data_IF_596281560322
#
_entry.id   IF_596281560322
#
_cell.length_a   1.000
_cell.length_b   1.000
_cell.length_c   1.000
_cell.angle_alpha   90.00
_cell.angle_beta   90.00
_cell.angle_gamma   90.00
#
_symmetry.space_group_name_H-M   'P 1'
#
loop_
_entity.id
_entity.type
_entity.pdbx_description
1 polymer ?
#
# COMPACT_ATOMS: atom_id res chain seq x y z
N UNK A 1 16.52 36.70 -18.26
CA UNK A 1 17.05 36.43 -16.52
C UNK A 1 17.21 37.69 -16.18
N UNK A 2 15.83 38.13 -15.70
CA UNK A 2 15.84 39.36 -14.61
C UNK A 2 15.99 39.36 -13.49
N UNK A 3 16.87 39.66 -12.64
CA UNK A 3 17.68 40.27 -11.36
C UNK A 3 16.76 39.76 -10.06
N UNK A 4 15.61 38.94 -10.10
CA UNK A 4 14.59 38.42 -9.20
C UNK A 4 14.91 37.39 -8.37
N UNK A 5 16.12 36.81 -8.80
CA UNK A 5 16.53 35.15 -8.48
C UNK A 5 17.47 35.54 -7.06
N UNK A 6 17.68 36.76 -6.69
CA UNK A 6 18.25 36.76 -5.24
C UNK A 6 17.47 37.23 -4.19
N UNK A 7 16.38 36.77 -4.17
CA UNK A 7 15.21 36.68 -3.19
C UNK A 7 16.33 36.01 -2.05
N UNK A 8 16.50 36.76 -0.97
CA UNK A 8 17.16 36.15 0.12
C UNK A 8 16.27 34.66 0.67
N UNK A 9 17.13 33.58 1.02
CA UNK A 9 16.43 32.54 1.45
C UNK A 9 15.83 32.97 2.79
N UNK A 10 14.14 32.93 2.98
CA UNK A 10 13.19 33.06 4.06
C UNK A 10 13.58 31.93 4.99
N UNK A 11 13.94 32.86 6.65
CA UNK A 11 14.44 31.77 7.15
C UNK A 11 13.39 31.86 8.29
N UNK A 12 13.28 30.71 8.74
CA UNK A 12 11.43 30.84 9.93
C UNK A 12 12.56 30.98 10.97
N UNK A 13 11.82 31.93 12.67
CA UNK A 13 12.25 31.74 13.68
C UNK A 13 12.00 30.83 14.79
N UNK A 14 12.22 30.33 15.59
CA UNK A 14 12.39 29.71 16.38
C UNK A 14 12.58 30.06 17.94
N UNK A 15 12.01 30.41 19.11
CA UNK A 15 12.42 31.01 20.53
C UNK A 15 11.51 30.16 21.58
N UNK A 16 12.05 30.24 22.67
CA UNK A 16 11.42 29.79 23.94
C UNK A 16 9.84 30.99 24.28
N UNK A 17 9.73 30.46 25.31
CA UNK A 17 8.42 31.37 26.06
C UNK A 17 8.71 32.69 26.36
N UNK A 18 10.06 33.13 26.52
CA UNK A 18 10.51 34.03 27.31
C UNK A 18 11.07 34.61 26.07
N UNK A 19 10.69 34.55 25.06
CA UNK A 19 11.38 35.22 23.36
C UNK A 19 12.80 34.97 23.63
N UNK A 20 13.69 34.17 23.77
CA UNK A 20 14.75 34.16 23.34
C UNK A 20 14.90 32.92 22.38
N UNK A 21 15.90 33.30 21.64
CA UNK A 21 16.25 32.94 19.94
C UNK A 21 16.18 31.75 20.31
N UNK A 22 16.11 30.03 19.59
CA UNK A 22 16.88 28.70 19.96
C UNK A 22 17.60 28.72 18.91
N UNK A 23 16.72 28.55 17.82
CA UNK A 23 17.19 28.55 16.22
C UNK A 23 16.22 28.90 15.17
N UNK A 24 17.08 29.13 13.55
CA UNK A 24 16.29 29.01 12.31
C UNK A 24 16.82 27.89 11.56
N UNK A 25 15.32 27.97 10.79
CA UNK A 25 15.38 26.54 9.70
C UNK A 25 14.96 27.66 8.49
N UNK A 26 15.66 27.10 7.17
CA UNK A 26 15.23 27.31 6.11
C UNK A 26 13.61 27.06 5.72
N UNK A 27 13.16 28.08 4.92
CA UNK A 27 11.78 27.85 4.95
C UNK A 27 11.58 26.63 3.91
N UNK A 28 10.24 25.98 4.21
CA UNK A 28 10.37 24.38 3.65
C UNK A 28 10.80 23.26 4.55
N UNK A 29 11.82 23.63 5.19
CA UNK A 29 12.72 22.60 5.79
C UNK A 29 11.69 22.03 7.20
N UNK A 30 11.77 20.77 7.68
CA UNK A 30 11.29 20.42 9.21
C UNK A 30 12.15 20.62 10.50
N UNK A 31 11.47 20.63 11.34
CA UNK A 31 11.60 21.02 12.74
C UNK A 31 11.08 19.45 13.40
N UNK A 32 11.70 19.16 14.46
CA UNK A 32 11.53 17.50 14.56
C UNK A 32 11.05 17.74 16.41
N UNK A 33 10.17 17.45 16.48
CA UNK A 33 9.07 17.74 18.09
C UNK A 33 9.49 16.19 18.36
N UNK A 34 9.95 16.57 19.77
CA UNK A 34 9.99 15.43 20.80
C UNK A 34 8.71 15.33 21.71
N UNK A 35 7.89 14.18 21.32
CA UNK A 35 7.02 13.58 22.67
C UNK A 35 8.29 12.84 23.53
N UNK A 36 7.03 12.38 24.92
CA UNK A 36 7.64 11.57 25.55
C UNK A 36 8.03 10.31 24.79
N UNK A 37 7.33 9.40 24.26
CA UNK A 37 7.44 8.38 23.75
C UNK A 37 8.14 8.53 22.00
N UNK A 38 7.57 9.34 21.63
CA UNK A 38 7.98 9.08 20.04
C UNK A 38 8.21 10.76 19.43
N UNK A 39 8.88 10.52 18.21
CA UNK A 39 9.64 12.21 17.35
C UNK A 39 8.65 12.34 16.14
N UNK A 40 7.85 13.73 15.77
CA UNK A 40 7.43 13.61 14.72
C UNK A 40 7.96 15.05 13.64
N UNK A 41 8.07 15.00 12.63
CA UNK A 41 8.87 15.74 11.72
C UNK A 41 7.73 16.69 11.05
N UNK A 42 7.89 17.69 11.53
CA UNK A 42 6.77 19.05 11.04
C UNK A 42 6.96 20.05 10.19
N UNK A 43 6.91 19.88 8.87
CA UNK A 43 7.18 20.76 7.65
C UNK A 43 6.60 22.05 8.25
N UNK A 44 8.09 22.87 7.92
CA UNK A 44 7.44 24.49 8.19
C UNK A 44 8.09 25.46 7.43
N UNK A 45 6.88 26.05 7.13
CA UNK A 45 6.74 27.11 5.91
C UNK A 45 6.68 28.84 6.50
N UNK A 46 7.95 29.77 6.24
CA UNK A 46 7.78 31.22 6.45
C UNK A 46 6.01 32.04 5.94
N UNK A 47 5.86 32.87 7.27
CA UNK A 47 4.57 33.26 6.34
C UNK A 47 5.28 35.09 7.04
N UNK A 48 5.74 35.67 7.65
CA UNK A 48 6.36 36.37 8.38
C UNK A 48 7.75 36.27 9.23
N UNK A 49 7.96 37.35 9.56
CA UNK A 49 8.71 37.45 11.15
C UNK A 49 8.34 37.09 12.48
N UNK A 50 7.00 36.94 12.96
CA UNK A 50 6.10 36.51 13.90
C UNK A 50 5.39 35.58 13.23
N UNK A 51 5.10 34.75 11.86
CA UNK A 51 4.13 33.38 12.05
C UNK A 51 4.87 32.80 11.03
N UNK A 52 4.66 31.23 11.47
CA UNK A 52 4.97 30.13 10.66
C UNK A 52 4.11 29.24 10.48
N UNK A 53 3.68 28.88 9.60
CA UNK A 53 2.63 27.66 9.51
C UNK A 53 3.48 26.35 9.67
N UNK A 54 3.54 25.72 10.40
CA UNK A 54 3.33 24.19 10.94
C UNK A 54 2.29 23.62 11.00
N UNK A 55 2.27 22.08 10.71
CA UNK A 55 1.64 21.31 10.38
C UNK A 55 0.15 21.71 9.73
N UNK A 56 0.14 22.53 8.67
CA UNK A 56 -1.08 23.39 7.83
C UNK A 56 -1.69 24.65 8.74
N UNK A 57 -1.08 24.65 10.36
CA UNK A 57 -1.90 25.68 10.81
C UNK A 57 -0.69 27.14 10.73
N UNK A 58 -1.12 27.89 10.81
CA UNK A 58 -0.36 29.25 11.00
C UNK A 58 -0.66 29.86 12.76
N UNK A 59 0.84 29.90 13.68
CA UNK A 59 0.92 30.18 14.29
C UNK A 59 1.74 31.33 14.27
N UNK A 60 1.31 32.59 15.80
CA UNK A 60 2.43 33.01 16.11
C UNK A 60 3.61 32.64 16.79
N UNK A 61 5.09 33.04 16.42
CA UNK A 61 5.70 32.11 17.16
C UNK A 61 5.57 31.83 19.09
N UNK A 62 5.42 32.98 19.30
CA UNK A 62 5.43 32.76 20.95
C UNK A 62 4.01 31.85 21.04
N UNK A 63 3.14 31.79 19.99
CA UNK A 63 1.93 30.83 20.58
C UNK A 63 2.50 29.64 20.14
N UNK A 64 3.01 29.27 19.79
CA UNK A 64 3.33 27.91 19.27
C UNK A 64 4.66 27.56 20.76
N UNK A 65 5.62 28.70 20.82
CA UNK A 65 6.74 28.20 21.60
C UNK A 65 5.90 27.87 23.11
N UNK A 66 4.63 28.52 23.58
CA UNK A 66 4.25 28.55 24.96
C UNK A 66 3.40 27.12 24.91
N UNK A 67 2.72 26.84 23.91
CA UNK A 67 1.53 25.24 23.67
C UNK A 67 2.95 24.28 23.79
N UNK A 68 4.48 24.04 23.34
CA UNK A 68 4.58 23.57 23.33
C UNK A 68 5.55 23.13 24.49
N UNK A 69 5.51 24.17 25.40
CA UNK A 69 6.19 24.12 26.52
C UNK A 69 5.50 23.47 27.67
N UNK A 70 3.67 24.15 27.56
CA UNK A 70 2.82 23.86 27.95
C UNK A 70 2.52 22.05 27.74
N UNK A 71 2.57 21.75 26.71
CA UNK A 71 2.56 20.28 26.21
C UNK A 71 4.00 19.51 27.10
N UNK A 72 4.91 20.61 27.56
CA UNK A 72 6.13 19.78 28.10
C UNK A 72 6.67 19.10 27.14
N UNK A 73 6.71 19.63 25.86
CA UNK A 73 7.27 18.72 24.44
C UNK A 73 8.59 19.77 24.08
N UNK A 74 9.61 19.45 23.28
CA UNK A 74 10.95 19.99 22.96
C UNK A 74 10.89 19.96 21.03
N UNK A 75 11.43 20.67 20.80
CA UNK A 75 11.48 20.73 18.98
C UNK A 75 12.97 21.36 19.32
N UNK A 76 13.19 21.04 17.92
CA UNK A 76 14.45 21.21 17.54
C UNK A 76 14.71 20.90 16.00
N UNK A 77 15.90 21.93 15.04
CA UNK A 77 15.83 21.38 13.57
C UNK A 77 15.94 20.08 13.28
N UNK A 78 15.36 19.34 12.18
CA UNK A 78 15.61 17.89 11.63
C UNK A 78 17.14 17.71 11.14
N UNK A 79 17.81 17.00 11.94
CA UNK A 79 19.44 16.76 11.78
C UNK A 79 19.51 15.50 10.26
N UNK A 80 20.76 15.89 9.71
CA UNK A 80 21.12 14.74 8.65
C UNK A 80 21.74 13.92 9.36
N UNK A 81 21.56 12.39 9.22
CA UNK A 81 23.01 11.21 9.38
C UNK A 81 23.58 10.96 8.32
N UNK A 82 24.05 10.63 8.80
CA UNK A 82 25.40 9.59 7.88
C UNK A 82 25.01 8.20 7.50
N UNK A 83 23.34 8.05 7.80
CA UNK A 83 23.05 6.27 6.98
C UNK A 83 22.68 6.57 5.34
N UNK A 84 22.48 5.52 5.34
CA UNK A 84 22.67 5.05 3.63
C UNK A 84 21.29 4.45 3.12
N UNK A 85 20.71 4.30 4.01
CA UNK A 85 18.96 4.23 3.91
C UNK A 85 18.15 4.96 5.01
N UNK A 86 16.86 5.68 4.69
CA UNK A 86 15.84 5.85 5.29
C UNK A 86 14.95 5.45 5.19
N UNK A 87 13.47 5.87 6.45
CA UNK A 87 12.63 5.77 5.86
C UNK A 87 11.44 6.69 6.45
N UNK A 88 10.50 6.91 6.01
CA UNK A 88 9.33 8.19 6.37
C UNK A 88 7.79 7.53 5.81
N UNK A 89 6.32 7.51 7.25
CA UNK A 89 5.93 7.81 6.35
C UNK A 89 5.40 9.12 6.53
N UNK A 90 4.50 9.06 5.19
CA UNK A 90 4.41 10.57 4.45
C UNK A 90 2.79 10.80 4.30
N UNK A 91 2.39 11.79 5.37
CA UNK A 91 0.79 11.93 5.81
C UNK A 91 0.27 10.74 6.35
N UNK A 92 -0.94 10.36 5.84
CA UNK A 92 -1.53 9.22 6.81
C UNK A 92 -1.26 7.91 5.55
N UNK A 93 -1.20 8.16 4.23
CA UNK A 93 -1.34 7.14 3.44
C UNK A 93 -0.21 6.19 2.85
N UNK A 94 1.09 7.36 2.78
CA UNK A 94 1.67 6.87 2.19
C UNK A 94 3.08 6.95 2.94
N UNK A 95 4.10 5.65 2.48
CA UNK A 95 5.79 5.94 2.41
C UNK A 95 6.17 6.11 1.65
N UNK A 96 7.20 6.80 2.12
CA UNK A 96 8.48 7.01 1.54
C UNK A 96 10.10 6.37 1.72
N UNK A 97 10.58 5.05 0.98
CA UNK A 97 12.05 4.84 1.21
C UNK A 97 13.08 5.30 0.60
N UNK A 98 13.90 5.82 1.44
CA UNK A 98 15.45 6.05 0.54
C UNK A 98 16.24 5.55 0.51
N UNK A 99 17.91 4.91 -0.11
CA UNK A 99 18.96 4.44 -0.56
C UNK A 99 19.54 5.10 -1.16
N UNK A 100 21.01 5.00 -0.73
CA UNK A 100 21.98 5.96 -1.48
C UNK A 100 22.57 4.61 -2.51
N UNK A 101 22.49 5.01 -3.73
CA UNK A 101 23.52 4.05 -4.64
C UNK A 101 24.70 5.11 -5.44
N UNK A 102 25.34 4.68 -6.51
CA UNK A 102 26.57 5.12 -7.29
C UNK A 102 26.50 6.58 -7.32
N UNK A 103 25.17 6.59 -8.28
CA UNK A 103 25.14 7.94 -8.86
C UNK A 103 23.62 8.26 -8.18
N UNK A 104 23.18 8.68 -7.23
CA UNK A 104 22.61 9.58 -6.42
C UNK A 104 21.78 8.53 -4.95
N UNK A 105 20.78 8.63 -5.43
CA UNK A 105 19.43 7.95 -4.34
C UNK A 105 18.49 7.15 -5.39
N UNK A 106 18.17 6.02 -4.74
CA UNK A 106 17.18 5.10 -5.33
C UNK A 106 15.83 5.21 -4.05
N UNK A 107 14.84 5.52 -4.81
CA UNK A 107 13.57 5.88 -4.05
C UNK A 107 12.62 4.88 -4.53
N UNK A 108 11.51 4.20 -3.46
CA UNK A 108 10.11 3.96 -3.44
C UNK A 108 9.57 4.32 -2.53
N UNK A 109 8.22 4.26 -3.09
CA UNK A 109 6.72 5.18 -2.82
C UNK A 109 5.52 3.81 -2.34
N UNK A 110 5.18 3.45 -1.34
CA UNK A 110 4.08 2.62 -0.80
C UNK A 110 2.99 3.32 -0.45
N UNK A 111 1.49 2.68 -1.19
CA UNK A 111 0.69 3.04 -0.18
C UNK A 111 0.25 2.45 1.67
N UNK A 112 -0.39 2.46 2.03
CA UNK A 112 -0.71 2.45 3.38
C UNK A 112 -0.98 1.03 3.39
N UNK A 113 -1.04 0.23 2.57
CA UNK A 113 -1.12 -1.47 2.21
C UNK A 113 0.42 -2.03 1.83
N UNK A 114 1.20 -1.20 1.46
CA UNK A 114 2.86 -1.67 1.50
C UNK A 114 2.68 -1.96 -0.18
N UNK A 115 1.53 -1.52 -1.18
CA UNK A 115 2.39 -1.78 -2.63
C UNK A 115 2.58 -0.66 -2.97
N UNK A 116 3.47 -1.03 -3.82
CA UNK A 116 4.59 0.31 -4.39
C UNK A 116 3.32 1.01 -5.63
N UNK A 117 3.65 2.35 -5.46
CA UNK A 117 2.55 3.47 -6.23
C UNK A 117 3.52 4.34 -7.30
N UNK A 118 4.98 4.55 -6.69
CA UNK A 118 6.29 5.04 -7.54
C UNK A 118 7.51 4.74 -6.84
N UNK A 119 8.25 4.65 -7.80
CA UNK A 119 9.74 4.28 -7.48
C UNK A 119 10.86 4.43 -8.82
N UNK A 120 11.78 4.84 -8.30
CA UNK A 120 13.08 5.53 -9.22
C UNK A 120 14.30 5.60 -8.75
N UNK A 121 15.34 6.24 -9.53
CA UNK A 121 16.61 6.62 -9.02
C UNK A 121 16.19 8.15 -9.87
N UNK A 122 17.30 8.88 -8.53
CA UNK A 122 17.36 10.11 -8.56
C UNK A 122 19.07 10.65 -8.70
N UNK A 123 18.99 10.86 -10.03
CA UNK A 123 20.77 10.55 -10.03
C UNK A 123 21.52 12.68 -9.86
N UNK A 124 20.91 12.47 -8.50
CA UNK A 124 21.95 14.13 -7.94
C UNK A 124 22.75 13.47 -6.55
N UNK A 125 23.96 13.11 -7.17
CA UNK A 125 24.54 12.63 -5.97
C UNK A 125 25.15 13.90 -4.80
N UNK A 126 25.61 14.69 -5.18
CA UNK A 126 25.23 15.99 -4.10
C UNK A 126 24.58 16.40 -3.28
N UNK A 127 23.17 15.93 -3.43
CA UNK A 127 22.46 16.10 -2.11
C UNK A 127 22.31 15.36 -1.47
N UNK A 128 22.23 15.96 -0.44
CA UNK A 128 21.91 15.46 1.42
C UNK A 128 20.67 14.58 0.80
N UNK A 129 20.35 13.44 1.91
CA UNK A 129 19.34 12.44 1.76
C UNK A 129 18.43 13.45 2.21
N UNK A 130 18.25 14.31 3.10
CA UNK A 130 17.00 15.00 2.84
C UNK A 130 16.43 16.21 1.61
N UNK A 131 17.18 16.37 1.33
CA UNK A 131 17.38 17.25 -0.16
C UNK A 131 16.67 15.89 -1.13
N UNK A 132 16.69 15.42 -0.99
CA UNK A 132 16.58 14.11 -2.15
C UNK A 132 15.24 13.76 -1.75
N UNK A 133 14.63 13.47 -0.26
CA UNK A 133 13.81 13.40 -0.03
C UNK A 133 12.78 14.69 -0.58
N UNK A 134 12.84 15.95 -0.22
CA UNK A 134 12.31 17.19 -0.14
C UNK A 134 11.79 17.25 -1.81
N UNK A 135 12.96 17.02 -2.51
CA UNK A 135 12.89 17.02 -4.39
C UNK A 135 11.50 15.79 -4.48
N UNK A 136 12.07 14.83 -4.30
CA UNK A 136 10.44 13.34 -4.48
C UNK A 136 9.52 13.65 -4.13
N UNK A 137 9.47 14.04 -2.85
CA UNK A 137 8.35 14.79 -2.18
C UNK A 137 7.30 15.34 -2.84
N UNK A 138 8.33 16.69 -3.72
CA UNK A 138 7.59 17.67 -4.54
C UNK A 138 7.12 17.35 -5.97
N UNK A 139 7.87 16.71 -5.95
CA UNK A 139 7.80 15.64 -7.89
C UNK A 139 6.41 14.83 -7.61
N UNK A 140 6.00 14.45 -6.22
CA UNK A 140 4.49 13.65 -6.05
C UNK A 140 3.70 14.33 -5.15
N UNK A 141 3.41 15.96 -5.35
CA UNK A 141 2.67 16.56 -4.59
C UNK A 141 2.14 16.22 -3.43
N UNK A 142 3.43 15.61 -2.82
CA UNK A 142 3.52 15.19 -1.55
C UNK A 142 3.82 15.76 -0.22
N UNK A 143 5.01 17.16 -0.60
CA UNK A 143 5.74 18.43 -0.20
C UNK A 143 4.95 18.44 1.09
N UNK A 144 3.94 18.43 1.28
CA UNK A 144 3.53 19.45 2.35
C UNK A 144 2.53 18.83 3.80
N UNK A 145 2.30 17.32 3.16
CA UNK A 145 2.29 16.29 4.42
C UNK A 145 3.72 16.55 5.33
N UNK A 146 3.52 16.26 6.77
CA UNK A 146 4.03 15.70 7.59
C UNK A 146 4.64 14.51 7.70
N UNK A 147 5.99 14.20 8.20
CA UNK A 147 6.69 13.00 8.21
C UNK A 147 6.69 12.53 9.68
N UNK A 148 7.12 10.99 9.15
CA UNK A 148 7.02 10.27 10.81
C UNK A 148 8.48 9.02 10.11
N UNK A 149 9.37 9.38 10.91
CA UNK A 149 10.66 8.33 10.47
C UNK A 149 10.23 7.17 11.10
N UNK A 150 10.64 6.44 10.17
CA UNK A 150 10.04 5.28 10.18
C UNK A 150 11.79 4.00 10.38
N UNK A 151 11.06 3.03 11.04
CA UNK A 151 12.84 1.72 10.31
C UNK A 151 12.80 1.55 9.06
N UNK A 152 13.66 1.38 8.09
CA UNK A 152 13.67 1.12 6.60
C UNK A 152 13.46 -0.36 6.72
N UNK A 153 13.94 -1.05 7.31
CA UNK A 153 13.92 -2.72 7.65
C UNK A 153 12.70 -2.60 7.99
N UNK A 154 12.04 -2.57 9.45
CA UNK A 154 10.50 -2.81 9.53
C UNK A 154 9.49 -2.28 8.08
N UNK A 155 9.93 -1.48 7.29
CA UNK A 155 8.84 -1.19 5.93
C UNK A 155 8.88 -2.06 5.20
N UNK A 156 10.63 -2.76 4.62
CA UNK A 156 10.37 -3.48 3.66
C UNK A 156 10.23 -5.27 4.24
N UNK A 157 10.28 -5.97 5.70
CA UNK A 157 9.58 -6.70 5.98
C UNK A 157 8.04 -6.83 6.00
N UNK A 158 7.28 -5.64 6.07
CA UNK A 158 6.28 -5.81 5.63
C UNK A 158 5.51 -5.93 4.33
N UNK A 159 6.29 -4.79 3.60
CA UNK A 159 6.26 -5.09 1.96
C UNK A 159 6.59 -6.69 1.45
N UNK A 160 7.66 -7.38 2.47
CA UNK A 160 7.73 -8.75 1.55
C UNK A 160 6.78 -9.76 2.09
N UNK A 161 5.94 -9.75 3.21
CA UNK A 161 5.06 -9.84 3.78
C UNK A 161 3.38 -10.19 3.05
N UNK A 162 3.39 -8.69 2.43
CA UNK A 162 2.04 -8.40 1.63
C UNK A 162 2.47 -8.89 0.49
N UNK A 163 3.66 -8.95 -0.21
CA UNK A 163 3.88 -9.75 -1.46
C UNK A 163 3.75 -11.02 -1.11
N UNK A 164 4.63 -11.46 -0.29
CA UNK A 164 4.66 -13.32 -0.14
C UNK A 164 3.34 -13.39 -0.13
N UNK A 165 1.93 -12.89 0.53
CA UNK A 165 0.66 -13.21 0.46
C UNK A 165 -0.12 -12.69 -0.54
N UNK A 166 0.25 -12.26 -1.54
CA UNK A 166 -0.19 -11.92 -2.76
C UNK A 166 -0.20 -12.71 -3.75
N UNK A 167 1.25 -13.15 -3.49
CA UNK A 167 1.56 -14.47 -4.35
C UNK A 167 1.26 -15.52 -4.48
N UNK A 168 0.86 -15.94 -2.77
CA UNK A 168 0.34 -17.06 -2.67
C UNK A 168 -1.34 -17.23 -3.11
N UNK A 169 -1.67 -15.86 -2.64
CA UNK A 169 -3.59 -15.95 -3.35
C UNK A 169 -3.47 -15.82 -5.12
N UNK A 170 -2.25 -15.27 -5.47
CA UNK A 170 -2.15 -15.89 -7.43
C UNK A 170 -1.85 -17.14 -7.44
N UNK A 171 -0.88 -17.99 -7.04
CA UNK A 171 -0.33 -19.35 -7.55
C UNK A 171 -1.85 -20.04 -6.45
N UNK A 172 -2.66 -19.70 -5.65
CA UNK A 172 -3.94 -20.13 -5.40
C UNK A 172 -5.04 -20.31 -6.28
N UNK A 173 -5.16 -19.14 -6.89
CA UNK A 173 -6.66 -18.67 -7.74
C UNK A 173 -6.21 -19.40 -9.10
N UNK A 174 -4.56 -19.22 -9.62
CA UNK A 174 -4.27 -20.69 -10.67
C UNK A 174 -4.12 -22.31 -10.35
N UNK A 175 -4.17 -22.34 -9.14
CA UNK A 175 -4.44 -24.02 -9.30
C UNK A 175 -6.12 -23.65 -9.16
N UNK A 176 -6.81 -23.28 -8.83
CA UNK A 176 -8.23 -23.16 -9.09
C UNK A 176 -8.22 -22.99 -10.18
N UNK A 177 -8.09 -22.07 -11.47
CA UNK A 177 -7.81 -21.71 -12.74
C UNK A 177 -7.88 -23.41 -13.64
N UNK A 178 -6.69 -23.94 -13.24
CA UNK A 178 -6.65 -25.55 -13.56
C UNK A 178 -7.25 -26.80 -13.28
N UNK A 179 -7.49 -26.45 -12.42
CA UNK A 179 -8.19 -27.81 -11.48
C UNK A 179 -9.99 -27.22 -12.17
N UNK A 180 -10.48 -26.49 -12.53
CA UNK A 180 -11.67 -25.91 -13.48
C UNK A 180 -11.85 -26.53 -14.32
N UNK A 181 -10.60 -26.43 -15.33
CA UNK A 181 -10.45 -26.50 -16.71
C UNK A 181 -10.28 -28.14 -16.98
N UNK A 182 -9.38 -28.65 -15.89
CA UNK A 182 -9.40 -29.96 -15.94
C UNK A 182 -10.38 -30.69 -15.72
N UNK A 183 -11.13 -30.22 -14.70
CA UNK A 183 -12.30 -31.07 -14.59
C UNK A 183 -13.58 -31.03 -15.55
N UNK A 184 -13.48 -29.61 -16.06
CA UNK A 184 -14.44 -29.13 -17.23
C UNK A 184 -14.06 -30.56 -18.36
N UNK A 185 -12.73 -30.85 -19.06
CA UNK A 185 -12.13 -31.45 -20.05
C UNK A 185 -12.99 -32.65 -19.76
N UNK A 186 -12.68 -33.41 -18.45
CA UNK A 186 -12.94 -34.82 -18.11
C UNK A 186 -14.34 -34.88 -17.96
N UNK A 187 -15.31 -34.00 -17.53
CA UNK A 187 -16.72 -33.88 -17.75
C UNK A 187 -17.07 -33.92 -19.49
N UNK A 188 -16.93 -33.48 -20.53
CA UNK A 188 -16.77 -33.25 -21.82
C UNK A 188 -16.55 -34.57 -22.19
N UNK A 189 -15.25 -35.59 -21.93
CA UNK A 189 -14.87 -36.78 -22.10
C UNK A 189 -15.27 -37.76 -22.16
N UNK A 190 -16.15 -38.16 -21.17
CA UNK A 190 -16.68 -38.80 -20.28
C UNK A 190 -18.43 -38.47 -20.91
N UNK A 191 -18.67 -37.23 -21.56
CA UNK A 191 -20.21 -37.47 -22.01
C UNK A 191 -21.15 -37.45 -20.66
N UNK A 192 -20.94 -36.99 -20.26
CA UNK A 192 -21.60 -36.80 -18.39
C UNK A 192 -22.79 -36.10 -19.08
N UNK A 193 -24.11 -37.18 -18.35
CA UNK A 193 -25.38 -36.01 -18.72
C UNK A 193 -25.64 -34.91 -19.61
N UNK A 194 -24.86 -35.97 -20.93
CA UNK A 194 -24.63 -34.84 -22.32
C UNK A 194 -24.50 -34.14 -22.38
N UNK A 195 -23.22 -33.63 -21.87
CA UNK A 195 -22.69 -32.66 -21.39
C UNK A 195 -22.32 -31.82 -22.78
N UNK A 196 -21.86 -32.48 -24.02
CA UNK A 196 -22.08 -32.11 -25.30
C UNK A 196 -23.33 -31.17 -25.62
N UNK A 197 -24.04 -31.72 -25.29
CA UNK A 197 -25.81 -31.27 -25.90
C UNK A 197 -26.25 -30.21 -24.52
N UNK A 198 -25.99 -29.87 -23.53
CA UNK A 198 -26.03 -28.64 -22.02
C UNK A 198 -24.82 -27.71 -22.26
N UNK A 199 -23.90 -27.95 -22.74
CA UNK A 199 -22.79 -26.88 -22.23
C UNK A 199 -22.28 -26.47 -23.86
N UNK A 200 -23.08 -25.28 -24.00
CA UNK A 200 -22.83 -24.59 -25.31
C UNK A 200 -21.43 -23.77 -24.95
N UNK A 201 -21.32 -22.97 -23.96
CA UNK A 201 -19.81 -22.40 -24.10
C UNK A 201 -19.30 -22.82 -22.51
N UNK A 202 -18.08 -23.81 -23.15
CA UNK A 202 -16.96 -24.19 -22.52
C UNK A 202 -16.23 -23.48 -21.34
N UNK A 203 -15.99 -21.94 -21.98
CA UNK A 203 -15.23 -21.12 -20.45
C UNK A 203 -16.22 -20.63 -20.00
N UNK A 204 -17.54 -20.38 -19.99
CA UNK A 204 -18.52 -20.42 -18.92
C UNK A 204 -18.80 -21.39 -18.03
N UNK A 205 -18.54 -22.70 -18.53
CA UNK A 205 -18.41 -23.81 -17.49
C UNK A 205 -17.14 -23.94 -16.76
N UNK A 206 -16.31 -23.70 -17.30
CA UNK A 206 -14.59 -24.00 -16.74
C UNK A 206 -15.33 -22.42 -15.54
N UNK A 207 -15.43 -20.98 -15.30
CA UNK A 207 -16.25 -20.43 -14.66
C UNK A 207 -17.01 -20.86 -13.49
N UNK A 208 -17.73 -21.42 -13.71
CA UNK A 208 -18.52 -21.68 -12.73
C UNK A 208 -17.85 -22.74 -11.82
N UNK A 209 -17.35 -23.58 -12.46
CA UNK A 209 -16.55 -24.80 -11.68
C UNK A 209 -15.32 -23.69 -10.87
N UNK A 210 -14.88 -22.79 -11.20
CA UNK A 210 -14.09 -22.54 -10.49
C UNK A 210 -14.45 -21.73 -9.33
N UNK A 211 -15.82 -21.11 -9.82
CA UNK A 211 -16.33 -20.54 -8.57
C UNK A 211 -16.32 -21.50 -7.43
N UNK A 212 -17.29 -22.79 -7.53
CA UNK A 212 -17.71 -23.76 -7.04
C UNK A 212 -16.79 -24.06 -6.10
N UNK A 213 -15.32 -24.18 -6.88
CA UNK A 213 -13.87 -24.72 -6.17
C UNK A 213 -13.97 -23.63 -4.79
N UNK A 214 -13.76 -22.80 -5.52
CA UNK A 214 -13.29 -21.11 -4.60
C UNK A 214 -14.22 -21.33 -3.22
N UNK A 215 -15.19 -21.48 -3.58
CA UNK A 215 -16.38 -21.75 -2.22
C UNK A 215 -16.15 -22.76 -1.34
N UNK A 216 -15.83 -23.68 -1.93
CA UNK A 216 -15.80 -24.84 -1.49
C UNK A 216 -17.34 -25.47 -1.60
N UNK A 217 -18.42 -25.42 -2.48
CA UNK A 217 -19.23 -25.80 -3.11
C UNK A 217 -19.02 -27.25 -4.11
N UNK A 218 -17.88 -27.96 -3.84
CA UNK A 218 -17.47 -28.95 -4.62
C UNK A 218 -18.27 -30.52 -4.03
N UNK A 219 -18.91 -30.70 -2.98
CA UNK A 219 -19.38 -32.29 -2.52
C UNK A 219 -19.93 -32.75 -3.62
N UNK A 220 -20.53 -32.21 -4.93
CA UNK A 220 -21.14 -32.71 -5.81
C UNK A 220 -20.19 -33.42 -6.94
N UNK A 221 -19.32 -32.42 -7.24
CA UNK A 221 -18.26 -32.88 -8.00
C UNK A 221 -17.46 -33.61 -7.35
N UNK A 222 -17.23 -33.83 -6.17
CA UNK A 222 -16.33 -35.28 -5.50
C UNK A 222 -17.11 -36.21 -5.40
N UNK A 223 -18.81 -36.12 -5.03
CA UNK A 223 -19.42 -37.17 -5.29
C UNK A 223 -19.22 -37.87 -6.70
N UNK A 224 -19.03 -37.00 -7.66
CA UNK A 224 -19.07 -37.66 -9.36
C UNK A 224 -17.76 -38.63 -9.52
N UNK A 225 -17.21 -37.62 -9.14
CA UNK A 225 -15.59 -38.44 -9.35
C UNK A 225 -15.03 -39.79 -8.56
N UNK A 226 -15.68 -39.83 -7.23
CA UNK A 226 -16.09 -41.00 -6.49
C UNK A 226 -16.63 -41.97 -7.60
N UNK A 227 -17.87 -41.68 -8.04
CA UNK A 227 -18.66 -42.48 -8.61
C UNK A 227 -17.70 -43.37 -9.99
N UNK A 228 -17.22 -42.05 -10.53
CA UNK A 228 -16.26 -42.56 -11.73
C UNK A 228 -14.83 -43.93 -11.00
N UNK A 229 -14.14 -43.24 -10.04
CA UNK A 229 -13.55 -44.22 -9.69
C UNK A 229 -13.52 -45.79 -9.11
N UNK A 230 -15.06 -45.80 -8.89
CA UNK A 230 -15.80 -46.99 -8.43
C UNK A 230 -15.93 -47.74 -10.38
N UNK A 231 -15.78 -47.41 -10.99
CA UNK A 231 -15.98 -47.89 -12.09
C UNK A 231 -15.23 -48.33 -12.54
N UNK A 232 -14.81 -49.70 -13.63
CA UNK A 232 -14.02 -50.38 -14.55
C UNK A 232 -13.86 -49.69 -15.65
N UNK A 233 -12.90 -48.87 -15.53
CA UNK A 233 -12.89 -47.87 -17.03
C UNK A 233 -11.48 -46.96 -16.87
N UNK A 234 -11.48 -47.12 -18.61
CA UNK A 234 -10.21 -46.28 -18.95
C UNK A 234 -9.50 -44.61 -18.05
N UNK A 235 -10.79 -44.22 -17.42
CA UNK A 235 -11.08 -42.92 -17.26
C UNK A 235 -10.95 -42.98 -15.09
N UNK A 236 -10.73 -43.79 -15.15
CA UNK A 236 -10.72 -44.08 -13.31
C UNK A 236 -9.55 -43.45 -12.85
N UNK A 237 -8.21 -44.06 -13.26
CA UNK A 237 -7.13 -42.82 -12.99
C UNK A 237 -7.00 -41.28 -12.68
N UNK A 238 -7.95 -40.92 -13.84
CA UNK A 238 -7.99 -39.45 -13.86
C UNK A 238 -8.58 -38.85 -12.91
N UNK A 239 -9.93 -39.49 -12.78
CA UNK A 239 -10.91 -39.35 -12.12
C UNK A 239 -10.49 -39.28 -10.68
N UNK A 240 -9.50 -40.48 -10.19
CA UNK A 240 -8.56 -40.09 -8.60
C UNK A 240 -7.97 -39.17 -8.33
N UNK A 241 -7.34 -38.77 -9.54
CA UNK A 241 -6.02 -37.53 -9.79
C UNK A 241 -6.92 -36.42 -9.00
N UNK A 242 -7.75 -35.89 -10.08
CA UNK A 242 -8.72 -34.68 -9.83
C UNK A 242 -9.36 -34.80 -8.57
N UNK A 243 -9.47 -35.82 -8.20
CA UNK A 243 -10.25 -35.84 -6.69
C UNK A 243 -9.46 -35.55 -5.86
N UNK A 244 -8.42 -36.32 -5.75
CA UNK A 244 -7.07 -35.59 -5.02
C UNK A 244 -6.71 -34.27 -4.87
N UNK A 245 -6.35 -34.03 -5.95
CA UNK A 245 -5.96 -32.23 -6.31
C UNK A 245 -6.98 -31.92 -5.52
N UNK A 246 -8.45 -32.01 -5.73
CA UNK A 246 -9.69 -31.21 -5.17
C UNK A 246 -9.48 -31.37 -3.82
N UNK A 247 -9.54 -32.25 -3.39
CA UNK A 247 -9.78 -32.60 -1.75
C UNK A 247 -8.34 -31.79 -1.01
N UNK A 248 -6.73 -31.83 -2.03
CA UNK A 248 -5.60 -31.20 -1.17
C UNK A 248 -6.26 -29.37 -1.66
N UNK A 249 -6.63 -29.49 -2.54
CA UNK A 249 -6.91 -27.83 -2.83
C UNK A 249 -7.70 -27.12 -2.14
N UNK A 250 -8.74 -27.81 -1.44
CA UNK A 250 -9.62 -27.45 -0.31
C UNK A 250 -9.25 -27.57 1.24
N UNK A 251 -8.05 -28.26 1.56
CA UNK A 251 -7.57 -28.85 2.90
C UNK A 251 -6.59 -27.07 3.05
N UNK A 252 -5.81 -27.11 1.50
CA UNK A 252 -4.96 -25.53 1.79
C UNK A 252 -5.95 -24.21 1.83
N UNK A 253 -7.14 -24.70 1.45
CA UNK A 253 -7.99 -23.34 0.89
C UNK A 253 -8.47 -22.71 2.75
N UNK A 254 -8.50 -24.27 3.46
CA UNK A 254 -9.03 -23.58 4.89
C UNK A 254 -8.18 -22.60 5.80
N UNK A 255 -6.68 -22.55 5.23
CA UNK A 255 -5.60 -22.17 6.17
C UNK A 255 -5.78 -20.63 5.23
N UNK A 256 -5.80 -19.99 4.10
CA UNK A 256 -5.68 -19.41 3.34
C UNK A 256 -7.18 -18.22 3.33
N UNK A 257 -8.75 -18.67 3.70
CA UNK A 257 -9.80 -18.07 4.02
C UNK A 257 -9.39 -17.10 4.78
N UNK A 258 -8.78 -16.74 5.88
CA UNK A 258 -9.14 -15.51 6.55
C UNK A 258 -7.97 -14.58 6.33
N UNK A 259 -7.28 -14.71 5.85
CA UNK A 259 -6.53 -13.85 5.40
C UNK A 259 -6.84 -13.52 3.70
N UNK A 260 -7.63 -14.04 3.23
CA UNK A 260 -7.72 -13.16 1.66
C UNK A 260 -9.22 -12.59 1.49
N UNK A 261 -10.23 -12.76 2.24
CA UNK A 261 -11.59 -12.53 2.76
C UNK A 261 -10.77 -11.07 3.34
N UNK A 262 -10.25 -10.93 3.82
CA UNK A 262 -9.76 -9.75 4.66
C UNK A 262 -9.13 -8.62 3.57
N UNK A 263 -8.37 -8.87 2.90
CA UNK A 263 -7.56 -8.26 2.23
C UNK A 263 -8.80 -7.61 1.12
N UNK A 264 -9.73 -8.61 0.34
CA UNK A 264 -10.43 -8.18 -0.97
C UNK A 264 -11.88 -7.33 -0.08
N UNK A 265 -11.82 -7.50 0.90
CA UNK A 265 -12.85 -6.76 1.27
C UNK A 265 -12.42 -5.26 1.47
N UNK A 266 -11.69 -4.96 2.04
CA UNK A 266 -10.89 -3.49 2.50
C UNK A 266 -10.75 -2.98 0.97
N UNK A 267 -9.98 -3.74 -0.18
CA UNK A 267 -10.50 -3.42 -1.30
C UNK A 267 -11.94 -3.34 -1.95
N UNK A 268 -13.17 -3.68 -1.80
CA UNK A 268 -14.16 -3.51 -1.17
C UNK A 268 -15.05 -2.06 -1.47
N UNK A 269 -13.93 -2.03 -0.09
CA UNK A 269 -14.46 -0.70 0.57
C UNK A 269 -14.22 0.65 0.53
N UNK A 270 -12.70 0.27 -0.35
CA UNK A 270 -11.53 1.30 -0.70
C UNK A 270 -12.61 1.68 -2.47
N UNK A 271 -13.10 1.17 -2.98
CA UNK A 271 -13.88 1.02 -4.02
C UNK A 271 -14.92 2.02 -4.24
N UNK A 272 -15.88 1.80 -2.87
CA UNK A 272 -17.23 1.58 -2.83
C UNK A 272 -16.97 2.95 -2.09
N UNK A 273 -16.14 3.60 -1.66
CA UNK A 273 -16.01 5.61 -1.39
C UNK A 273 -15.70 6.35 -2.52
N UNK A 274 -14.95 5.93 -3.76
CA UNK A 274 -15.02 6.92 -4.93
C UNK A 274 -16.11 6.28 -5.63
N UNK A 275 -17.48 6.76 -5.86
CA UNK A 275 -18.53 6.29 -6.35
C UNK A 275 -19.84 7.08 -5.82
N UNK A 276 -19.35 8.42 -6.54
CA UNK A 276 -20.92 9.17 -7.36
C UNK A 276 -22.07 9.59 -6.46
N UNK A 277 -21.80 10.82 -6.34
CA UNK A 277 -23.25 11.48 -5.77
C UNK A 277 -23.70 12.22 -7.17
N UNK A 278 -25.24 10.81 -7.17
CA UNK A 278 -26.22 10.98 -8.12
C UNK A 278 -27.56 11.24 -7.08
N UNK A 279 -27.30 12.59 -7.16
CA UNK A 279 -28.45 13.76 -6.41
C UNK A 279 -28.88 15.01 -6.60
N UNK A 280 -28.08 15.00 -7.80
CA UNK A 280 -28.38 16.14 -8.59
C UNK A 280 -28.47 15.64 -10.09
N UNK A 281 -30.08 15.39 -10.10
CA UNK A 281 -31.18 15.19 -11.90
C UNK A 281 -32.28 14.59 -11.77
N UNK A 282 -33.15 15.54 -11.01
CA UNK A 282 -34.46 15.42 -11.89
C UNK A 282 -35.68 15.88 -10.20
N UNK A 283 -36.58 16.49 -10.98
CA UNK A 283 -37.47 17.57 -10.35
C UNK A 283 -36.74 18.94 -9.57
N UNK A 284 -37.15 19.98 -10.12
CA UNK A 284 -38.92 20.10 -11.08
C UNK A 284 -38.76 21.42 -11.31
N UNK A 285 -39.44 21.79 -12.39
CA UNK A 285 -39.91 22.83 -13.45
C UNK A 285 -39.80 24.31 -12.52
#
# INVERSE_FOLDING_TARGET
MKEQDLMGIKMIRFINSHYDDLFRIQDGKCIQVNFRDHAVLKRCFYVDEYHAKIDGVVYHICQFAEMMEKANVTYNPEVENDEWKKAWKVGKNNFLVLQTCDDGYDYTMYDNHYKEIDGGQLDMPELSMLEARDIILEDSDLKHHDLVVQDYDDILEKVEEVEHQVQMILSFNREADNLAFDLTDFFEDVDLYEYRDVVENKEEAVAKLKQQILSGETKEIKDYLKLMVGEDSDDQYIAEDLLNELEDFESRSNIIKPSVLALLKEKKDEVSIKGINTKEFVEER
#
